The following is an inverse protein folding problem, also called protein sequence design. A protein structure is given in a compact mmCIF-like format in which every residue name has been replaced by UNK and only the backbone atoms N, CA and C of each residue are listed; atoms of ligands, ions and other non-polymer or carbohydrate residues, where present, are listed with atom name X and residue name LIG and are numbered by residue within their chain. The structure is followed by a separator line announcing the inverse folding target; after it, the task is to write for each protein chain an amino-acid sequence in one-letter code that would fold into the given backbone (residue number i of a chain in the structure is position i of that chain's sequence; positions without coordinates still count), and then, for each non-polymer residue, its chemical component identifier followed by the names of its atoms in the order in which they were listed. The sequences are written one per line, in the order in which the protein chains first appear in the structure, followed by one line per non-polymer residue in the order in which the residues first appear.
data_IF_702971583355
#
_entry.id   IF_702971583355
#
_cell.length_a   1.000
_cell.length_b   1.000
_cell.length_c   1.000
_cell.angle_alpha   90.00
_cell.angle_beta   90.00
_cell.angle_gamma   90.00
#
_symmetry.space_group_name_H-M   'P 1'
#
loop_
_entity.id
_entity.type
_entity.pdbx_description
1 polymer ?
#
# COMPACT_ATOMS: atom_id res chain seq x y z
N UNK A 1 11.30 11.29 3.13
CA UNK A 1 10.23 11.13 2.15
C UNK A 1 8.75 11.15 2.58
N UNK A 2 7.96 11.95 1.94
CA UNK A 2 6.97 12.61 2.19
C UNK A 2 5.46 11.89 1.27
N UNK A 3 4.14 11.59 1.79
CA UNK A 3 3.14 10.77 0.81
C UNK A 3 2.57 12.27 -0.55
N UNK A 4 2.91 11.70 -1.15
CA UNK A 4 2.43 13.06 -2.76
C UNK A 4 1.35 12.50 -3.09
N UNK A 5 0.64 10.78 -2.47
CA UNK A 5 -0.72 10.30 -3.57
C UNK A 5 -0.86 8.96 -2.62
N UNK A 6 -2.25 8.91 -1.79
CA UNK A 6 -2.35 7.23 -1.48
C UNK A 6 -3.68 6.72 -3.03
N UNK A 7 -3.01 5.58 -2.97
CA UNK A 7 -4.38 4.37 -3.36
C UNK A 7 -4.32 2.88 -2.78
N UNK A 8 -5.83 3.15 -2.40
CA UNK A 8 -6.52 2.00 -1.45
C UNK A 8 -7.45 1.26 -2.53
N UNK A 9 -7.42 -0.32 -2.64
CA UNK A 9 -8.64 -0.81 -2.40
C UNK A 9 -9.14 -2.01 -1.65
N UNK A 10 -10.28 -2.14 -1.31
CA UNK A 10 -10.72 -2.96 -0.44
C UNK A 10 -11.14 -4.30 -1.55
N UNK A 11 -11.14 -5.23 -0.17
CA UNK A 11 -10.91 -6.81 -0.85
C UNK A 11 -11.92 -7.14 -0.16
N UNK A 12 -13.34 -7.68 -0.51
CA UNK A 12 -14.23 -8.39 0.27
C UNK A 12 -14.65 -9.62 -0.29
N UNK A 13 -14.60 -10.78 0.03
CA UNK A 13 -14.79 -12.35 -0.35
C UNK A 13 -14.47 -12.19 -2.30
N UNK A 14 -12.91 -11.95 -2.05
CA UNK A 14 -11.97 -12.01 -3.30
C UNK A 14 -12.06 -11.06 -4.38
N UNK A 15 -13.09 -9.63 -3.97
CA UNK A 15 -13.32 -8.94 -5.11
C UNK A 15 -13.35 -7.70 -4.32
N UNK A 16 -12.81 -6.70 -5.34
CA UNK A 16 -12.33 -5.34 -5.28
C UNK A 16 -13.58 -4.70 -5.43
N UNK A 17 -14.42 -4.01 -4.01
CA UNK A 17 -15.81 -3.36 -3.69
C UNK A 17 -16.01 -2.22 -3.70
N UNK A 18 -14.35 -1.15 -3.51
CA UNK A 18 -14.31 -0.33 -3.05
C UNK A 18 -12.97 0.44 -3.35
N UNK A 19 -12.71 1.68 -4.04
CA UNK A 19 -11.49 1.91 -4.15
C UNK A 19 -11.20 3.50 -3.22
N UNK A 20 -10.08 3.99 -2.72
CA UNK A 20 -10.24 4.99 -2.31
C UNK A 20 -8.27 5.81 -2.87
N UNK A 21 -8.75 6.82 -3.65
CA UNK A 21 -7.77 7.31 -4.35
C UNK A 21 -7.74 9.19 -4.27
N UNK A 22 -6.36 9.96 -3.92
CA UNK A 22 -6.16 11.10 -3.55
C UNK A 22 -4.92 11.39 -3.60
N UNK A 23 -4.55 12.55 -4.37
CA UNK A 23 -2.94 13.64 -3.91
C UNK A 23 -3.38 13.95 -2.83
N UNK A 24 -2.05 14.57 -2.34
CA UNK A 24 -1.59 15.06 -0.73
C UNK A 24 -0.39 15.95 -1.03
N UNK A 25 -0.74 17.09 -0.67
CA UNK A 25 0.16 17.88 -0.82
C UNK A 25 1.44 17.81 0.48
N UNK A 26 2.36 17.51 0.01
CA UNK A 26 3.30 16.52 1.47
C UNK A 26 4.22 17.96 1.79
N UNK A 27 3.98 19.60 1.03
CA UNK A 27 4.80 20.32 1.57
C UNK A 27 6.55 20.38 1.86
N UNK A 28 6.70 19.53 1.09
CA UNK A 28 8.04 18.98 1.14
C UNK A 28 8.72 19.27 -0.42
N UNK A 29 10.22 19.35 -0.82
CA UNK A 29 10.97 19.41 -2.16
C UNK A 29 10.62 17.79 -2.40
N UNK A 30 10.18 17.94 -3.61
CA UNK A 30 10.36 16.77 -4.62
C UNK A 30 11.59 17.00 -5.32
N UNK A 31 12.38 15.57 -5.43
CA UNK A 31 13.46 15.51 -5.64
C UNK A 31 13.18 15.01 -7.07
N UNK A 32 13.79 15.30 -8.07
CA UNK A 32 13.88 15.22 -9.66
C UNK A 32 13.61 12.94 -9.59
N UNK A 33 14.42 12.67 -8.57
CA UNK A 33 14.41 11.37 -8.54
C UNK A 33 12.84 10.46 -8.33
N UNK A 34 12.76 11.47 -7.31
CA UNK A 34 11.06 11.10 -6.98
C UNK A 34 10.06 11.21 -8.27
N UNK A 35 10.20 12.25 -8.80
CA UNK A 35 9.07 12.45 -9.82
C UNK A 35 9.14 11.62 -11.00
N UNK A 36 10.69 10.99 -11.86
CA UNK A 36 10.71 10.38 -12.19
C UNK A 36 10.42 8.74 -11.83
N UNK A 37 9.86 8.75 -10.60
CA UNK A 37 8.79 7.17 -10.25
C UNK A 37 7.72 7.56 -10.35
N UNK A 38 7.40 8.30 -9.76
CA UNK A 38 5.87 8.37 -9.38
C UNK A 38 4.94 9.56 -10.62
N UNK A 39 6.26 10.35 -11.14
CA UNK A 39 5.01 11.24 -12.32
C UNK A 39 4.18 12.31 -11.90
N UNK A 40 4.25 12.71 -10.28
CA UNK A 40 3.81 13.45 -10.05
C UNK A 40 4.70 14.86 -9.60
N UNK A 41 4.41 16.08 -10.00
CA UNK A 41 4.84 16.91 -10.14
C UNK A 41 4.34 17.88 -8.96
N UNK A 42 4.96 18.77 -8.43
CA UNK A 42 4.78 20.14 -7.29
C UNK A 42 3.28 21.04 -8.00
N UNK A 43 3.35 20.88 -8.86
CA UNK A 43 2.25 21.80 -9.90
C UNK A 43 1.00 20.43 -9.59
N UNK A 44 1.14 19.60 -9.50
CA UNK A 44 -0.27 18.22 -9.42
C UNK A 44 -0.75 18.64 -8.16
N UNK A 45 -0.13 19.01 -6.94
CA UNK A 45 -0.51 18.37 -5.39
C UNK A 45 -1.13 19.93 -4.66
N UNK A 46 -0.69 21.51 -5.15
CA UNK A 46 -0.83 22.17 -4.91
C UNK A 46 -1.62 22.76 -4.00
N UNK A 47 -2.83 21.95 -4.62
CA UNK A 47 -4.23 22.07 -4.14
C UNK A 47 -4.85 21.13 -3.55
N UNK A 48 -3.47 20.49 -3.37
CA UNK A 48 -4.15 19.01 -2.84
C UNK A 48 -4.18 18.74 -1.33
N UNK A 49 -5.44 18.46 -0.68
CA UNK A 49 -4.88 18.33 1.16
C UNK A 49 -3.75 17.81 1.32
N UNK A 50 -3.67 18.49 2.56
CA UNK A 50 -2.66 17.57 3.54
C UNK A 50 -2.97 16.58 3.97
N UNK A 51 -1.65 15.52 4.45
CA UNK A 51 -2.12 14.03 5.22
C UNK A 51 -2.80 14.11 6.36
N UNK A 52 -2.53 15.38 7.44
CA UNK A 52 -3.64 15.13 8.51
C UNK A 52 -4.84 15.62 8.29
N UNK A 53 -5.11 16.47 7.21
CA UNK A 53 -6.62 16.03 6.48
C UNK A 53 -7.09 14.65 5.96
N UNK A 54 -6.14 14.04 5.38
CA UNK A 54 -6.89 12.78 4.74
C UNK A 54 -6.87 11.71 5.93
N UNK A 55 -5.79 11.59 6.45
CA UNK A 55 -5.98 10.40 7.46
C UNK A 55 -7.09 10.19 8.13
N UNK A 56 -7.68 10.84 8.62
CA UNK A 56 -8.65 10.33 9.04
C UNK A 56 -10.06 9.65 8.06
N UNK A 57 -9.82 10.24 6.95
CA UNK A 57 -10.91 9.37 5.51
C UNK A 57 -9.95 7.80 5.21
N UNK A 58 -8.69 7.83 5.19
CA UNK A 58 -7.78 6.48 5.37
C UNK A 58 -8.32 5.45 6.33
N UNK A 59 -7.92 5.95 7.61
CA UNK A 59 -9.07 4.78 8.47
C UNK A 59 -10.35 4.65 8.14
N UNK A 60 -10.86 5.50 7.96
CA UNK A 60 -12.40 4.80 7.66
C UNK A 60 -12.81 4.18 7.03
N UNK A 61 -11.96 4.44 5.69
CA UNK A 61 -11.88 3.06 4.44
C UNK A 61 -11.17 1.99 5.03
N UNK A 62 -10.19 1.81 5.33
CA UNK A 62 -9.59 0.94 6.23
C UNK A 62 -10.23 -0.20 6.94
N UNK A 63 -11.38 1.00 7.89
CA UNK A 63 -12.08 0.23 9.11
C UNK A 63 -10.70 -0.98 10.14
N UNK A 64 -11.67 -1.97 10.41
CA UNK A 64 -11.60 -2.99 11.54
C UNK A 64 -10.35 -4.17 10.24
N UNK A 65 -9.78 -3.90 8.34
CA UNK A 65 -9.61 -4.88 8.02
C UNK A 65 -8.14 -5.11 7.90
N UNK A 66 -7.55 -5.73 8.02
CA UNK A 66 -6.05 -5.77 7.79
C UNK A 66 -5.29 -5.05 5.95
N UNK A 67 -4.41 -4.93 6.14
CA UNK A 67 -3.54 -3.65 4.94
C UNK A 67 -2.36 -4.78 4.47
N UNK A 68 -2.57 -4.96 3.28
CA UNK A 68 -1.37 -5.61 2.81
C UNK A 68 -0.98 -3.98 1.62
N UNK A 69 0.28 -4.25 1.60
CA UNK A 69 1.04 -3.84 0.44
C UNK A 69 2.85 -4.74 0.34
N UNK A 70 3.04 -4.34 -1.56
CA UNK A 70 3.88 -5.04 -1.90
C UNK A 70 4.85 -4.12 -1.93
N UNK A 71 6.00 -4.54 -0.85
CA UNK A 71 7.29 -4.20 0.22
C UNK A 71 6.59 -2.97 1.20
N UNK A 72 5.71 -3.83 1.64
CA UNK A 72 5.20 -3.30 2.59
C UNK A 72 6.08 -2.01 4.35
N UNK A 73 7.35 -2.63 4.21
CA UNK A 73 8.65 -1.83 5.16
C UNK A 73 8.78 -0.61 4.35
N UNK A 74 8.47 -0.14 2.82
CA UNK A 74 8.71 1.18 2.56
C UNK A 74 7.49 1.72 2.90
N UNK A 75 6.41 1.36 2.26
CA UNK A 75 4.59 2.19 2.56
C UNK A 75 4.60 2.28 4.01
N UNK A 76 4.61 1.59 4.99
CA UNK A 76 4.30 1.32 6.78
C UNK A 76 5.10 2.62 7.22
N UNK A 77 6.74 2.46 6.97
CA UNK A 77 7.72 3.54 6.94
C UNK A 77 7.36 5.03 6.73
N UNK A 78 7.05 5.67 5.33
CA UNK A 78 6.48 6.81 5.21
C UNK A 78 5.11 6.87 5.77
N UNK A 79 4.22 6.03 6.13
CA UNK A 79 2.94 6.06 7.01
C UNK A 79 3.48 6.29 8.18
N UNK A 80 4.42 6.00 8.83
CA UNK A 80 4.72 6.57 10.45
C UNK A 80 5.19 7.53 10.52
N UNK A 81 6.20 7.95 9.56
CA UNK A 81 6.93 9.12 9.70
C UNK A 81 6.03 10.16 8.99
N UNK A 82 5.51 10.39 8.39
CA UNK A 82 4.09 11.16 8.12
C UNK A 82 3.09 11.50 9.27
N UNK A 83 2.76 10.55 9.82
CA UNK A 83 1.95 10.08 11.17
C UNK A 83 2.85 11.53 12.26
N UNK A 84 4.00 10.61 12.67
CA UNK A 84 4.89 11.00 13.90
C UNK A 84 5.36 13.06 13.07
N UNK A 85 5.58 13.40 11.94
CA UNK A 85 5.86 14.77 11.17
C UNK A 85 4.02 15.42 11.64
N UNK A 86 2.87 14.69 11.70
CA UNK A 86 1.49 15.41 11.85
C UNK A 86 1.19 15.51 13.34
N UNK A 87 2.07 14.99 13.85
CA UNK A 87 1.93 14.81 15.57
C UNK A 87 0.62 13.99 16.07
N UNK A 88 0.10 12.99 15.01
CA UNK A 88 -0.77 11.62 14.64
C UNK A 88 -0.23 10.58 16.10
N UNK A 89 -1.30 10.08 16.90
CA UNK A 89 -0.98 9.01 17.29
C UNK A 89 -1.05 7.82 16.50
N UNK A 90 0.21 6.91 16.52
CA UNK A 90 -0.09 6.12 15.83
C UNK A 90 -0.97 4.89 15.87
N UNK A 91 -1.99 4.49 14.70
CA UNK A 91 -3.42 3.75 15.20
C UNK A 91 -2.75 2.02 15.19
N UNK A 92 -3.83 1.66 16.15
CA UNK A 92 -3.76 -0.09 15.92
C UNK A 92 -4.28 -0.51 14.52
N UNK A 93 -3.16 -0.95 13.55
CA UNK A 93 -3.63 -1.21 12.49
C UNK A 93 -2.16 -2.67 11.67
N UNK A 94 -3.10 -3.60 11.47
CA UNK A 94 -2.56 -4.92 11.39
C UNK A 94 -2.33 -4.72 9.70
N UNK A 95 -1.25 -5.33 9.39
CA UNK A 95 -0.63 -5.33 8.12
C UNK A 95 0.49 -6.39 7.65
N UNK A 96 0.24 -6.34 6.31
CA UNK A 96 1.63 -7.76 6.16
C UNK A 96 1.81 -7.35 4.55
N UNK A 97 3.19 -7.74 4.20
CA UNK A 97 3.87 -7.69 3.34
C UNK A 97 3.82 -8.89 2.09
N UNK A 98 2.86 -7.82 0.93
CA UNK A 98 3.23 -9.28 -0.05
C UNK A 98 4.17 -9.96 -0.64
N UNK A 99 5.09 -9.09 -1.07
CA UNK A 99 6.44 -9.05 -1.16
C UNK A 99 6.94 -10.40 -0.49
N UNK A 100 6.84 -10.52 0.72
CA UNK A 100 7.58 -11.47 1.59
C UNK A 100 6.86 -12.38 1.63
N UNK A 101 5.25 -12.27 1.87
CA UNK A 101 4.21 -13.66 1.46
C UNK A 101 5.00 -14.56 0.39
N UNK A 102 5.09 -13.41 -0.98
CA UNK A 102 5.47 -14.50 -2.10
C UNK A 102 6.90 -15.34 -2.00
N UNK A 103 7.76 -14.71 -1.41
CA UNK A 103 9.33 -15.36 -1.23
C UNK A 103 9.07 -16.43 -0.32
N UNK A 104 7.80 -16.32 0.57
CA UNK A 104 7.57 -17.69 1.33
C UNK A 104 6.62 -18.75 1.46
N UNK A 105 5.97 -18.42 -0.19
CA UNK A 105 4.69 -19.06 -0.48
C UNK A 105 5.22 -19.84 -1.82
N UNK A 106 5.76 -18.82 -2.35
CA UNK A 106 5.87 -19.89 -4.01
C UNK A 106 7.35 -19.79 -4.56
N UNK A 107 7.92 -20.04 -5.57
CA UNK A 107 9.05 -20.15 -5.95
C UNK A 107 8.88 -19.31 -7.17
N UNK A 108 8.92 -18.54 -7.78
CA UNK A 108 9.10 -17.05 -8.44
C UNK A 108 10.66 -17.09 -8.81
N UNK A 109 11.23 -16.33 -9.82
CA UNK A 109 12.36 -15.87 -10.51
C UNK A 109 12.21 -14.77 -10.09
N UNK A 110 11.52 -13.78 -9.65
CA UNK A 110 11.61 -12.62 -9.08
C UNK A 110 10.25 -12.24 -8.30
N UNK A 111 10.11 -11.13 -7.57
CA UNK A 111 9.13 -11.19 -6.38
C UNK A 111 8.41 -9.87 -6.29
N UNK A 112 8.68 -8.52 -7.51
CA UNK A 112 8.18 -7.42 -7.36
C UNK A 112 6.90 -7.36 -8.08
N UNK A 113 6.62 -6.10 -8.24
CA UNK A 113 4.68 -6.24 -8.33
C UNK A 113 4.77 -6.82 -9.40
N UNK A 114 5.78 -6.14 -10.91
CA UNK A 114 5.38 -6.82 -12.01
C UNK A 114 5.85 -7.90 -12.65
N UNK A 115 6.67 -8.08 -11.84
CA UNK A 115 7.08 -9.59 -11.92
C UNK A 115 6.05 -10.79 -11.77
N UNK A 116 5.48 -10.53 -10.54
CA UNK A 116 4.59 -10.76 -9.85
C UNK A 116 3.14 -10.84 -10.86
N UNK A 117 3.24 -9.99 -11.13
CA UNK A 117 1.94 -9.87 -12.19
C UNK A 117 2.14 -10.51 -13.79
N UNK A 118 3.65 -11.04 -14.44
CA UNK A 118 3.79 -11.42 -15.01
C UNK A 118 3.42 -13.36 -14.85
N UNK A 119 4.02 -13.59 -13.90
CA UNK A 119 4.05 -14.73 -13.19
C UNK A 119 2.79 -15.01 -13.35
N UNK A 120 1.70 -14.54 -12.80
CA UNK A 120 0.53 -15.11 -12.73
C UNK A 120 -0.31 -14.88 -13.66
N UNK A 121 0.14 -14.14 -14.94
CA UNK A 121 -0.23 -13.86 -16.35
C UNK A 121 -1.66 -13.05 -15.97
N UNK A 122 -1.11 -11.81 -15.03
CA UNK A 122 -2.52 -10.86 -14.78
C UNK A 122 -2.07 -9.94 -15.58
N UNK A 123 -3.00 -8.87 -16.29
CA UNK A 123 -3.14 -8.08 -17.09
C UNK A 123 -2.25 -6.58 -15.58
N UNK A 124 -1.30 -6.25 -16.58
CA UNK A 124 -0.96 -4.55 -15.52
C UNK A 124 -0.69 -3.07 -16.24
N UNK A 125 -1.55 -2.77 -16.28
CA UNK A 125 -1.93 -1.26 -16.97
C UNK A 125 -1.98 -0.40 -15.56
N UNK A 126 -0.88 0.18 -16.47
CA UNK A 126 -0.39 1.73 -15.99
C UNK A 126 0.82 1.86 -14.38
N UNK A 127 1.98 1.93 -14.73
CA UNK A 127 3.09 1.66 -14.16
C UNK A 127 3.54 3.00 -13.43
N UNK A 128 2.95 3.00 -11.84
CA UNK A 128 3.69 3.99 -10.75
C UNK A 128 2.22 4.79 -10.44
N UNK A 129 1.05 4.37 -10.80
CA UNK A 129 -0.27 5.02 -10.54
C UNK A 129 -0.36 4.31 -9.05
N UNK A 130 -0.57 4.84 -7.90
CA UNK A 130 -0.99 4.38 -6.59
C UNK A 130 -1.94 3.53 -6.31
N UNK A 131 -2.96 4.18 -7.74
CA UNK A 131 -4.20 3.00 -7.31
C UNK A 131 -4.14 1.93 -8.06
N UNK A 132 -3.48 1.46 -9.47
CA UNK A 132 -3.00 0.55 -10.33
C UNK A 132 -2.41 -0.15 -9.10
N UNK A 133 -1.48 0.50 -8.62
CA UNK A 133 -0.65 -0.87 -7.60
C UNK A 133 -0.96 -1.53 -6.88
N UNK A 134 -2.22 -0.42 -6.28
CA UNK A 134 -3.07 -1.08 -4.91
C UNK A 134 -4.10 -2.17 -5.83
N UNK A 135 -4.42 -2.22 -7.07
CA UNK A 135 -5.27 -3.38 -7.51
C UNK A 135 -4.50 -4.86 -7.84
N UNK A 136 -3.25 -4.12 -8.72
CA UNK A 136 -1.89 -4.93 -8.66
C UNK A 136 -1.82 -6.29 -7.54
N UNK A 137 -1.43 -5.05 -6.10
CA UNK A 137 -1.27 -6.00 -5.04
C UNK A 137 -2.14 -7.04 -4.87
N UNK A 138 -3.82 -6.58 -4.97
CA UNK A 138 -4.74 -7.21 -4.25
C UNK A 138 -4.65 -8.18 -4.81
N UNK A 139 -4.88 -8.44 -6.49
CA UNK A 139 -4.76 -9.53 -7.49
C UNK A 139 -4.14 -10.79 -7.13
N UNK A 140 -2.49 -9.95 -6.84
CA UNK A 140 -1.37 -11.10 -6.56
C UNK A 140 -1.98 -11.61 -5.41
N UNK A 141 -2.01 -10.62 -4.18
CA UNK A 141 -2.07 -11.19 -2.37
C UNK A 141 -3.83 -12.13 -2.99
N UNK A 142 -4.37 -12.45 -3.37
CA UNK A 142 -5.54 -12.88 -3.89
C UNK A 142 -4.89 -14.46 -3.97
N UNK A 143 -3.89 -14.43 -5.29
CA UNK A 143 -3.62 -15.54 -5.73
C UNK A 143 -2.98 -16.45 -4.76
N UNK A 144 -1.70 -15.68 -3.86
CA UNK A 144 -1.17 -15.98 -2.91
C UNK A 144 -1.64 -16.65 -1.54
N UNK A 145 -3.34 -16.12 -0.96
CA UNK A 145 -3.65 -16.21 0.19
C UNK A 145 -4.57 -17.85 -0.15
N UNK A 146 -4.32 -18.39 -1.66
CA UNK A 146 -4.77 -19.29 -1.70
C UNK A 146 -3.77 -20.57 -1.17
N UNK A 147 -2.69 -20.45 -0.69
CA UNK A 147 -1.96 -21.16 -0.34
C UNK A 147 -2.12 -21.97 1.55
N UNK A 148 -2.92 -20.96 1.83
CA UNK A 148 -3.42 -20.75 2.84
C UNK A 148 -4.83 -21.37 3.30
N UNK A 149 -4.87 -21.71 4.46
CA UNK A 149 -6.75 -22.25 4.88
C UNK A 149 -7.10 -20.90 4.92
N UNK A 150 -6.89 -20.23 5.82
CA UNK A 150 -7.76 -18.79 5.88
C UNK A 150 -6.92 -17.29 5.96
N UNK A 151 -7.77 -16.39 5.84
CA UNK A 151 -6.28 -14.92 6.11
C UNK A 151 -6.08 -14.95 7.96
N UNK A 152 -6.98 -15.58 8.47
CA UNK A 152 -6.40 -15.55 10.52
C UNK A 152 -5.14 -16.31 10.28
N UNK A 153 -4.82 -17.69 9.34
CA UNK A 153 -3.60 -18.54 9.59
C UNK A 153 -3.00 -17.53 9.37
N UNK A 154 -2.96 -17.32 8.06
CA UNK A 154 -2.07 -16.11 7.13
C UNK A 154 -1.33 -15.42 8.51
N UNK A 155 -2.28 -14.21 8.49
CA UNK A 155 -1.83 -13.24 9.90
C UNK A 155 -1.36 -14.00 10.71
N UNK A 156 -1.73 -14.69 11.73
CA UNK A 156 -0.74 -15.29 12.93
C UNK A 156 0.55 -15.72 12.41
N UNK A 157 1.02 -15.82 11.47
CA UNK A 157 2.66 -16.27 10.75
C UNK A 157 3.26 -15.10 10.25
N UNK A 158 2.44 -14.09 9.61
CA UNK A 158 3.23 -12.64 8.73
C UNK A 158 2.78 -11.55 9.09
N UNK A 159 1.29 -11.36 9.77
CA UNK A 159 0.86 -10.49 10.32
C UNK A 159 1.77 -9.42 11.13
N UNK A 160 1.18 -8.19 11.36
CA UNK A 160 2.91 -7.19 11.66
C UNK A 160 1.25 -6.08 11.98
N UNK A 161 2.04 -5.00 13.34
CA UNK A 161 1.05 -3.65 13.68
C UNK A 161 2.09 -2.89 13.55
N UNK A 162 1.50 -1.65 12.86
CA UNK A 162 1.66 -0.27 12.78
C UNK A 162 2.60 0.32 13.59
N UNK A 163 2.36 -0.13 15.00
CA UNK A 163 2.33 0.50 16.22
C UNK A 163 3.89 0.03 16.78
N UNK A 164 4.15 -1.19 16.76
CA UNK A 164 5.07 -1.68 16.70
C UNK A 164 6.53 -1.50 16.10
N UNK A 165 6.45 -0.31 15.05
CA UNK A 165 7.25 0.41 14.35
C UNK A 165 7.96 1.42 15.33
N UNK A 166 7.81 1.63 16.14
CA UNK A 166 8.31 2.57 17.28
C UNK A 166 9.30 3.64 17.21
#
# INVERSE_FOLDING_TARGET
TSICSVGMVKVIDNQITESFHTLINPQDYFSKKNINVHGINPEDVIHAPQFDYVFPYMLQFIANLPVVAHNAAFDMNVLHQSLKQAGIITPDLTYFCSYQLAKRTIDAPRYGLKHMMDFYNLDFHGHHDALNDAKACAMITFRLLQHYDDLATMLSIYGKNLKDKG
#
